data_IF_458128216545
#
_entry.id   IF_458128216545
#
_cell.length_a   1.000
_cell.length_b   1.000
_cell.length_c   1.000
_cell.angle_alpha   90.00
_cell.angle_beta   90.00
_cell.angle_gamma   90.00
#
_symmetry.space_group_name_H-M   'P 1'
#
loop_
_entity.id
_entity.type
_entity.pdbx_description
1 polymer ?
#
# COMPACT_ATOMS: atom_id res chain seq x y z
N UNK A 1 -5.11 -4.13 12.81
CA UNK A 1 -6.01 -5.31 13.78
C UNK A 1 -6.38 -5.58 14.54
N UNK A 2 -7.84 -5.63 15.20
CA UNK A 2 -7.61 -5.71 16.73
C UNK A 2 -7.55 -7.36 16.70
N UNK A 3 -6.89 -7.97 17.76
CA UNK A 3 -7.04 -9.48 17.66
C UNK A 3 -5.88 -10.11 16.66
N UNK A 4 -4.89 -9.58 16.11
CA UNK A 4 -3.68 -10.43 15.42
C UNK A 4 -3.81 -11.83 15.55
N UNK A 5 -4.21 -12.26 16.73
CA UNK A 5 -3.53 -13.69 16.53
C UNK A 5 -4.84 -14.78 16.29
N UNK A 6 -6.13 -14.41 16.84
CA UNK A 6 -7.01 -14.48 16.55
C UNK A 6 -7.75 -14.32 14.75
N UNK A 7 -7.13 -13.51 14.82
CA UNK A 7 -7.22 -13.28 12.92
C UNK A 7 -6.50 -13.96 12.13
N UNK A 8 -4.88 -14.29 12.67
CA UNK A 8 -4.29 -15.26 12.30
C UNK A 8 -4.67 -17.19 12.30
N UNK A 9 -5.09 -17.46 13.36
CA UNK A 9 -5.90 -18.86 13.71
C UNK A 9 -6.91 -18.48 12.75
N UNK A 10 -7.94 -18.13 12.45
CA UNK A 10 -9.27 -18.18 12.13
C UNK A 10 -8.92 -18.00 10.14
N UNK A 11 -8.25 -17.21 9.69
CA UNK A 11 -7.11 -17.26 8.51
C UNK A 11 -6.17 -18.22 8.26
N UNK A 12 -5.89 -18.65 8.72
CA UNK A 12 -4.94 -20.15 8.58
C UNK A 12 -6.34 -21.46 8.53
N UNK A 13 -7.00 -21.34 9.76
CA UNK A 13 -7.87 -22.78 9.34
C UNK A 13 -8.92 -22.21 8.29
N UNK A 14 -9.80 -21.21 7.92
CA UNK A 14 -10.32 -20.67 6.61
C UNK A 14 -9.66 -21.12 5.51
N UNK A 15 -8.55 -20.67 4.88
CA UNK A 15 -7.77 -20.29 4.24
C UNK A 15 -6.89 -21.49 3.61
N UNK A 16 -6.32 -22.65 4.37
CA UNK A 16 -5.79 -23.42 4.31
C UNK A 16 -6.12 -25.12 4.61
N UNK A 17 -7.22 -24.70 5.68
CA UNK A 17 -8.06 -26.36 5.06
C UNK A 17 -9.51 -26.53 4.29
N UNK A 18 -9.71 -25.20 4.08
CA UNK A 18 -10.86 -25.12 2.93
C UNK A 18 -10.52 -25.47 1.66
N UNK A 19 -9.69 -25.02 1.20
CA UNK A 19 -8.72 -25.40 0.12
C UNK A 19 -8.79 -26.90 -0.24
N UNK A 20 -8.19 -27.71 0.99
CA UNK A 20 -7.60 -28.93 0.98
C UNK A 20 -8.97 -30.13 1.07
N UNK A 21 -10.15 -29.25 1.42
CA UNK A 21 -11.44 -29.97 1.56
C UNK A 21 -11.90 -29.95 0.00
N UNK A 22 -12.08 -29.29 -1.09
CA UNK A 22 -12.51 -28.74 -2.06
C UNK A 22 -11.38 -29.09 -3.34
N UNK A 23 -9.81 -30.00 -2.65
CA UNK A 23 -9.15 -30.81 -3.71
C UNK A 23 -9.57 -32.36 -3.40
N UNK A 24 -10.74 -32.35 -2.61
CA UNK A 24 -10.81 -33.98 -2.74
C UNK A 24 -10.72 -34.82 -1.40
N UNK A 25 -11.78 -35.49 -0.67
CA UNK A 25 -12.12 -36.35 -0.14
C UNK A 25 -10.51 -37.31 1.39
N UNK A 26 -9.85 -37.58 0.00
CA UNK A 26 -8.87 -38.73 0.71
C UNK A 26 -7.35 -37.95 1.02
N UNK A 27 -8.06 -36.78 2.16
CA UNK A 27 -7.41 -36.04 3.02
C UNK A 27 -5.93 -36.23 3.39
N UNK A 28 -5.96 -37.70 4.02
CA UNK A 28 -4.67 -38.75 4.48
C UNK A 28 -3.41 -38.97 2.84
N UNK A 29 -4.16 -39.27 1.84
CA UNK A 29 -3.41 -39.52 0.60
C UNK A 29 -2.43 -38.69 0.03
N UNK A 30 -3.20 -37.60 0.12
CA UNK A 30 -3.12 -36.66 -0.72
C UNK A 30 -1.70 -35.43 -0.18
N UNK A 31 -1.91 -35.62 1.78
CA UNK A 31 -0.73 -34.94 2.51
C UNK A 31 0.38 -35.60 2.41
N UNK A 32 0.25 -37.15 2.24
CA UNK A 32 1.28 -38.45 2.61
C UNK A 32 1.95 -38.69 0.99
N UNK A 33 1.24 -38.50 0.39
CA UNK A 33 1.88 -39.12 -1.10
C UNK A 33 2.04 -38.29 -2.41
N UNK A 34 1.48 -37.17 -2.58
CA UNK A 34 1.29 -36.44 -3.85
C UNK A 34 1.99 -34.79 -3.79
N UNK A 35 2.88 -34.51 -2.36
CA UNK A 35 3.49 -33.32 -2.64
C UNK A 35 2.49 -32.25 -1.61
N UNK A 36 1.35 -32.97 -0.62
CA UNK A 36 0.58 -31.96 -0.35
C UNK A 36 0.68 -31.24 1.28
N UNK A 37 1.95 -31.50 1.62
CA UNK A 37 2.56 -31.03 2.54
C UNK A 37 3.00 -29.28 1.96
N UNK A 38 3.66 -29.78 0.73
CA UNK A 38 4.12 -28.04 0.31
C UNK A 38 3.15 -27.24 0.14
N UNK A 39 2.17 -27.70 -0.24
CA UNK A 39 1.14 -27.10 -0.65
C UNK A 39 0.26 -26.06 0.19
N UNK A 40 0.52 -27.00 1.69
CA UNK A 40 -0.02 -26.41 3.08
C UNK A 40 1.22 -25.71 3.85
N UNK A 41 2.48 -25.74 3.15
CA UNK A 41 3.48 -25.20 3.46
C UNK A 41 3.42 -23.30 2.74
N UNK A 42 3.20 -23.80 1.68
CA UNK A 42 2.79 -22.25 1.00
C UNK A 42 1.35 -21.56 1.30
N UNK A 43 0.38 -22.24 1.55
CA UNK A 43 -0.65 -21.47 2.23
C UNK A 43 -0.38 -20.54 3.37
N UNK A 44 0.09 -21.67 4.07
CA UNK A 44 0.11 -20.66 5.24
C UNK A 44 1.24 -20.02 5.39
N UNK A 45 1.81 -19.69 4.70
CA UNK A 45 3.40 -18.53 4.19
C UNK A 45 2.82 -17.37 3.62
N UNK A 46 1.79 -17.27 3.17
CA UNK A 46 0.91 -16.82 2.14
C UNK A 46 -0.01 -15.83 3.12
N UNK A 47 -0.77 -16.94 3.82
CA UNK A 47 -1.63 -16.05 4.70
C UNK A 47 -1.11 -14.94 5.88
N UNK A 48 0.05 -15.93 6.80
CA UNK A 48 0.84 -15.00 7.63
C UNK A 48 1.69 -13.85 6.91
N UNK A 49 2.57 -14.19 5.86
CA UNK A 49 3.09 -12.39 5.52
C UNK A 49 2.03 -11.55 5.70
N UNK A 50 0.93 -11.81 4.54
CA UNK A 50 0.18 -10.59 3.98
C UNK A 50 -0.97 -10.57 5.30
N UNK A 51 -1.59 -11.12 6.26
CA UNK A 51 -1.81 -10.69 7.35
C UNK A 51 -0.82 -9.48 8.20
N UNK A 52 0.39 -10.19 8.56
CA UNK A 52 1.44 -9.15 9.47
C UNK A 52 2.06 -7.44 8.18
N UNK A 53 2.07 -7.85 7.46
CA UNK A 53 1.88 -6.43 6.59
C UNK A 53 0.87 -5.84 6.53
N UNK A 54 -0.32 -6.23 6.22
CA UNK A 54 -1.73 -5.65 6.43
C UNK A 54 -1.60 -5.19 7.74
N UNK A 55 -1.47 -5.49 8.65
CA UNK A 55 -1.71 -5.24 10.43
C UNK A 55 -0.49 -4.33 10.45
N UNK A 56 0.80 -4.64 9.73
CA UNK A 56 1.86 -2.99 9.93
C UNK A 56 1.52 -2.35 9.42
N UNK A 57 0.82 -2.07 8.25
CA UNK A 57 0.29 -0.88 7.37
C UNK A 57 -0.72 0.02 8.00
N UNK A 58 -1.76 -0.80 8.74
CA UNK A 58 -2.87 -0.26 9.61
C UNK A 58 -2.47 0.49 11.07
N UNK A 59 -1.15 0.42 11.33
CA UNK A 59 -0.49 1.38 12.30
C UNK A 59 -1.13 2.62 12.16
N UNK A 60 -0.56 2.96 10.79
CA UNK A 60 -0.63 4.56 10.79
C UNK A 60 -1.89 4.78 10.52
N UNK A 61 -2.99 5.89 11.11
CA UNK A 61 -4.43 6.29 11.02
C UNK A 61 -4.43 7.06 9.48
N UNK A 62 -5.46 7.16 8.55
CA UNK A 62 -5.73 7.66 7.80
C UNK A 62 -5.62 7.11 6.29
N UNK A 63 -5.05 5.50 6.73
CA UNK A 63 -4.53 4.76 5.26
C UNK A 63 -6.02 4.18 5.48
N UNK A 64 -6.79 3.90 4.84
CA UNK A 64 -7.85 3.22 4.02
C UNK A 64 -7.28 1.72 3.88
N UNK A 65 -7.36 1.17 5.05
CA UNK A 65 -7.21 -0.54 4.74
C UNK A 65 -7.37 -1.42 3.37
N UNK A 66 -8.80 -0.73 2.85
CA UNK A 66 -9.11 -1.49 1.36
C UNK A 66 -8.46 -0.84 0.00
N UNK A 67 -7.55 -0.22 0.34
CA UNK A 67 -6.68 -0.16 -0.68
C UNK A 67 -5.41 -0.59 -0.88
N UNK A 68 -4.82 -1.69 0.33
CA UNK A 68 -3.49 -2.02 0.19
C UNK A 68 -3.84 -3.56 0.18
N UNK A 69 -5.28 -3.76 0.52
CA UNK A 69 -5.29 -5.76 0.37
C UNK A 69 -5.41 -6.05 -0.58
N UNK A 70 -5.30 -6.04 -1.72
CA UNK A 70 -5.32 -5.98 -3.19
C UNK A 70 -3.87 -6.21 -3.77
N UNK A 71 -3.19 -4.93 -3.86
CA UNK A 71 -1.50 -4.85 -3.76
C UNK A 71 -0.80 -6.10 -3.02
N UNK A 72 -0.61 -6.20 -1.65
CA UNK A 72 -0.42 -7.19 -0.73
C UNK A 72 -0.18 -8.18 -1.32
N UNK A 73 -1.73 -8.96 -1.21
CA UNK A 73 -1.53 -10.08 -1.77
C UNK A 73 -1.47 -10.33 -2.92
N UNK A 74 -1.02 -9.79 -4.20
CA UNK A 74 -0.51 -9.97 -5.21
C UNK A 74 0.99 -9.49 -5.24
N UNK A 75 1.45 -9.03 -4.41
CA UNK A 75 2.94 -8.85 -4.13
C UNK A 75 3.19 -10.16 -3.89
N UNK A 76 2.54 -10.87 -1.71
CA UNK A 76 2.95 -12.40 -1.86
C UNK A 76 2.66 -13.43 -2.42
N UNK A 77 2.11 -13.68 -3.38
CA UNK A 77 1.56 -14.20 -3.81
C UNK A 77 2.33 -14.51 -5.15
N UNK A 78 2.63 -13.14 -5.84
CA UNK A 78 3.99 -13.59 -7.20
C UNK A 78 5.03 -13.98 -6.55
N UNK A 79 5.43 -13.09 -5.53
CA UNK A 79 6.93 -13.46 -4.82
C UNK A 79 7.22 -15.01 -4.14
N UNK A 80 5.55 -15.53 -3.48
CA UNK A 80 6.14 -17.63 -2.77
C UNK A 80 6.13 -17.70 -4.36
N UNK A 81 5.11 -17.63 -5.48
CA UNK A 81 5.06 -18.23 -6.50
C UNK A 81 6.44 -18.36 -7.17
N UNK A 82 7.44 -17.10 -7.42
CA UNK A 82 8.05 -17.07 -8.23
C UNK A 82 9.76 -17.86 -7.77
N UNK A 83 9.36 -17.96 -6.31
CA UNK A 83 10.52 -18.90 -5.22
C UNK A 83 10.10 -20.03 -5.55
N UNK A 84 9.39 -20.27 -5.33
CA UNK A 84 8.63 -21.87 -6.02
C UNK A 84 8.95 -22.84 -7.22
N UNK A 85 8.77 -21.96 -7.75
CA UNK A 85 8.85 -21.66 -9.24
C UNK A 85 10.37 -22.14 -9.61
N UNK A 86 10.99 -21.36 -9.01
CA UNK A 86 12.47 -21.40 -8.89
C UNK A 86 13.26 -22.61 -8.38
N UNK A 87 12.35 -23.37 -7.04
CA UNK A 87 13.05 -24.15 -6.45
C UNK A 87 13.12 -25.90 -7.42
N UNK A 88 12.16 -25.57 -8.38
CA UNK A 88 11.47 -26.50 -9.03
C UNK A 88 10.64 -27.57 -8.32
N UNK A 89 9.90 -27.21 -6.87
CA UNK A 89 9.04 -28.06 -5.87
C UNK A 89 7.49 -28.25 -6.78
N UNK A 90 7.31 -29.25 -6.78
CA UNK A 90 5.78 -29.95 -6.92
C UNK A 90 5.24 -29.28 -6.48
N UNK A 91 4.47 -28.42 -6.77
CA UNK A 91 3.25 -27.97 -6.22
C UNK A 91 1.83 -27.64 -7.21
N UNK A 92 0.93 -27.76 -6.23
CA UNK A 92 -0.43 -27.39 -7.50
C UNK A 92 -1.16 -25.94 -7.23
N UNK A 93 -0.79 -25.61 -8.36
CA UNK A 93 -1.66 -24.31 -9.15
C UNK A 93 -2.46 -23.94 -8.48
N UNK A 94 -3.62 -24.65 -8.09
CA UNK A 94 -5.23 -24.90 -8.39
C UNK A 94 -5.09 -24.72 -7.06
N UNK A 95 -4.74 -25.40 -6.11
CA UNK A 95 -5.17 -25.50 -4.74
C UNK A 95 -4.12 -23.49 -3.92
N UNK A 96 -3.30 -23.27 -4.59
CA UNK A 96 -2.43 -21.92 -4.29
C UNK A 96 -3.10 -20.88 -4.60
N UNK A 97 -4.05 -21.10 -5.91
CA UNK A 97 -5.10 -19.33 -6.79
C UNK A 97 -6.22 -19.46 -5.86
N UNK A 98 -6.75 -21.31 -5.00
CA UNK A 98 -8.04 -20.89 -4.38
C UNK A 98 -7.98 -20.30 -2.89
N UNK A 99 -6.65 -20.68 -2.34
CA UNK A 99 -6.09 -20.23 -1.17
C UNK A 99 -5.99 -18.74 -1.12
N UNK A 100 -5.71 -18.45 -2.43
CA UNK A 100 -5.29 -16.71 -2.68
C UNK A 100 -6.65 -16.15 -2.74
N UNK A 101 -7.77 -16.86 -3.35
CA UNK A 101 -9.42 -16.37 -3.39
C UNK A 101 -9.79 -16.05 -2.22
N UNK A 102 -9.69 -17.13 -1.44
CA UNK A 102 -9.99 -17.12 -0.18
C UNK A 102 -9.90 -15.84 0.83
N UNK A 103 -8.23 -16.03 0.52
CA UNK A 103 -7.16 -15.07 1.73
C UNK A 103 -8.31 -13.83 1.30
N UNK A 104 -8.67 -13.47 0.45
CA UNK A 104 -8.60 -12.09 -0.42
C UNK A 104 -10.50 -11.68 -0.01
N UNK A 105 -11.13 -12.75 0.28
CA UNK A 105 -12.50 -12.75 0.33
C UNK A 105 -12.53 -12.49 2.28
N UNK A 106 -11.95 -13.22 2.79
CA UNK A 106 -11.42 -12.96 3.96
C UNK A 106 -10.55 -11.64 4.82
N UNK A 107 -9.78 -11.22 4.07
CA UNK A 107 -8.97 -10.02 4.36
C UNK A 107 -10.33 -8.80 4.02
N UNK A 108 -11.15 -8.71 2.89
CA UNK A 108 -12.26 -8.11 3.26
C UNK A 108 -13.28 -8.55 4.09
N UNK A 109 -13.62 -9.17 4.41
CA UNK A 109 -14.42 -9.50 5.73
C UNK A 109 -14.35 -8.92 6.86
N UNK A 110 -12.76 -9.05 7.63
CA UNK A 110 -12.02 -8.66 8.49
C UNK A 110 -12.03 -7.23 8.21
N UNK A 111 -11.83 -6.25 7.14
CA UNK A 111 -11.62 -5.06 7.14
C UNK A 111 -13.03 -4.29 7.11
N UNK A 112 -13.45 -5.03 6.75
CA UNK A 112 -15.61 -4.41 7.15
C UNK A 112 -15.87 -4.65 8.56
N UNK A 113 -15.26 -5.66 9.32
CA UNK A 113 -16.01 -6.56 10.45
C UNK A 113 -14.96 -5.13 11.30
N UNK A 114 -13.53 -5.08 11.35
CA UNK A 114 -12.79 -3.88 11.70
C UNK A 114 -13.72 -2.34 11.74
N UNK A 115 -13.55 -2.01 10.57
CA UNK A 115 -14.25 -1.03 10.39
C UNK A 115 -15.22 -0.46 11.25
N UNK A 116 -15.98 -1.24 11.24
CA UNK A 116 -17.48 -1.26 12.29
C UNK A 116 -17.55 -1.20 13.35
N UNK A 117 -16.70 -1.80 13.97
CA UNK A 117 -15.74 -1.84 15.88
C UNK A 117 -14.62 -0.57 15.61
N UNK A 118 -13.86 -0.15 14.89
CA UNK A 118 -13.56 0.77 15.36
C UNK A 118 -14.65 2.43 15.79
N UNK A 119 -14.49 2.16 17.26
CA UNK A 119 -14.70 3.47 18.05
C UNK A 119 -13.64 4.56 18.24
N UNK A 120 -12.75 5.51 17.16
CA UNK A 120 -11.86 6.23 17.35
C UNK A 120 -12.47 7.12 18.38
N UNK A 121 -11.48 6.71 19.70
CA UNK A 121 -11.91 7.65 20.71
C UNK A 121 -10.79 8.81 20.87
N UNK A 122 -10.43 9.86 20.02
CA UNK A 122 -9.29 11.04 20.10
C UNK A 122 -9.64 11.73 21.50
N UNK A 123 -8.64 12.24 21.96
CA UNK A 123 -8.54 12.94 22.77
C UNK A 123 -8.43 14.65 21.80
N UNK A 124 -8.93 15.69 22.83
CA UNK A 124 -8.99 16.85 21.43
C UNK A 124 -8.74 18.32 22.91
N UNK A 125 -7.69 18.87 22.80
CA UNK A 125 -7.11 20.11 23.62
C UNK A 125 -8.03 21.32 22.85
N UNK A 126 -9.22 22.03 23.18
CA UNK A 126 -9.77 22.61 22.76
C UNK A 126 -9.64 24.24 22.70
N UNK A 127 -8.37 24.54 21.99
CA UNK A 127 -7.15 25.61 21.52
C UNK A 127 -7.19 25.57 20.24
N UNK A 128 -7.54 27.00 19.76
CA UNK A 128 -7.78 27.43 18.46
C UNK A 128 -8.29 27.13 17.37
N UNK A 129 -8.13 26.51 16.45
CA UNK A 129 -9.28 25.96 15.32
C UNK A 129 -9.38 24.03 15.72
N UNK A 130 -8.66 23.80 16.77
CA UNK A 130 -9.51 21.98 17.16
C UNK A 130 -10.58 22.58 18.04
N UNK A 131 -11.33 23.73 18.89
CA UNK A 131 -12.50 23.61 19.45
C UNK A 131 -13.37 23.15 18.65
N UNK A 132 -13.89 23.12 17.39
CA UNK A 132 -14.47 23.21 15.95
C UNK A 132 -14.58 21.32 15.69
N UNK A 133 -13.93 20.76 15.96
CA UNK A 133 -13.78 19.32 15.56
C UNK A 133 -14.70 18.80 15.82
N UNK A 134 -15.24 18.41 17.32
CA UNK A 134 -16.40 17.48 17.51
C UNK A 134 -17.62 17.82 16.59
N UNK A 135 -17.86 19.39 16.47
CA UNK A 135 -19.02 19.74 15.53
C UNK A 135 -18.56 19.50 13.97
N UNK A 136 -17.12 19.24 13.49
CA UNK A 136 -16.97 18.68 12.09
C UNK A 136 -17.11 17.37 11.93
N UNK A 137 -16.83 16.47 12.74
CA UNK A 137 -16.85 15.51 12.77
C UNK A 137 -17.70 14.55 13.92
N UNK A 138 -18.96 14.32 13.59
CA UNK A 138 -19.82 13.56 14.24
C UNK A 138 -19.81 12.11 14.61
N UNK A 139 -19.17 11.55 13.58
CA UNK A 139 -19.01 9.77 13.38
C UNK A 139 -17.99 9.88 14.49
N UNK A 140 -17.44 10.23 15.57
CA UNK A 140 -16.04 9.79 16.05
C UNK A 140 -16.26 10.52 17.63
N UNK A 141 -15.81 9.63 18.56
CA UNK A 141 -15.57 10.20 19.83
C UNK A 141 -15.01 11.14 20.37
N UNK A 142 -14.92 11.93 21.41
CA UNK A 142 -14.20 13.23 21.59
C UNK A 142 -14.08 13.26 22.42
N UNK A 143 -13.09 13.08 23.73
CA UNK A 143 -13.06 13.55 24.54
C UNK A 143 -12.35 14.70 24.93
N UNK A 144 -12.69 16.07 25.45
CA UNK A 144 -12.11 17.26 25.48
C UNK A 144 -11.39 17.13 26.98
N UNK A 145 -10.03 17.99 26.57
CA UNK A 145 -8.91 17.92 27.35
C UNK A 145 -9.31 19.21 28.12
N UNK A 146 -9.46 19.08 29.54
CA UNK A 146 -9.34 20.61 29.98
C UNK A 146 -8.19 21.07 30.74
N UNK A 147 -7.65 20.07 31.20
CA UNK A 147 -6.63 20.06 32.26
C UNK A 147 -5.32 19.39 31.04
N UNK A 148 -3.87 19.37 31.53
CA UNK A 148 -3.10 18.71 31.02
C UNK A 148 -2.82 17.52 31.24
N UNK A 149 -3.54 16.60 31.78
CA UNK A 149 -4.09 16.07 32.42
C UNK A 149 -4.69 14.61 31.80
N UNK A 150 -4.33 13.20 31.17
CA UNK A 150 -5.08 12.19 30.63
C UNK A 150 -5.14 11.06 30.96
N UNK A 151 -6.23 10.77 32.00
CA UNK A 151 -6.15 9.24 32.70
C UNK A 151 -7.19 8.24 31.79
N UNK A 152 -7.45 8.71 30.91
CA UNK A 152 -7.92 7.20 29.97
C UNK A 152 -7.16 7.30 28.56
N UNK A 153 -6.71 5.91 28.28
CA UNK A 153 -6.35 5.49 26.90
C UNK A 153 -7.41 5.89 25.67
N UNK A 154 -6.68 6.86 24.91
CA UNK A 154 -6.99 7.47 23.69
C UNK A 154 -6.01 7.19 22.66
N UNK A 155 -6.93 6.81 21.42
CA UNK A 155 -6.32 6.62 20.26
C UNK A 155 -5.32 7.84 19.35
N UNK A 156 -5.27 8.91 20.33
CA UNK A 156 -4.44 9.92 19.96
C UNK A 156 -5.07 11.62 20.94
N UNK A 157 -4.62 12.23 20.61
CA UNK A 157 -4.59 13.79 21.05
C UNK A 157 -4.45 14.37 19.56
N UNK A 158 -5.67 15.37 19.55
CA UNK A 158 -5.94 16.19 18.62
C UNK A 158 -5.46 17.72 19.18
N UNK A 159 -4.81 18.50 18.29
CA UNK A 159 -5.00 19.71 18.78
C UNK A 159 -4.37 20.97 17.63
N UNK A 160 -4.35 21.87 17.95
CA UNK A 160 -3.68 23.25 16.55
C UNK A 160 -2.62 23.10 16.74
N UNK A 161 -1.48 22.86 16.76
CA UNK A 161 -0.09 23.00 16.82
C UNK A 161 0.67 24.20 16.63
N UNK A 162 -0.22 25.26 15.62
CA UNK A 162 0.08 26.38 14.76
C UNK A 162 -0.35 27.44 16.24
N UNK A 163 -0.93 27.27 16.97
CA UNK A 163 -1.96 28.23 17.90
C UNK A 163 -1.12 28.82 18.71
N UNK A 164 -0.97 30.06 18.83
CA UNK A 164 -0.94 30.88 19.81
C UNK A 164 -1.37 31.09 21.34
N UNK A 165 -2.60 30.08 21.06
CA UNK A 165 -3.20 30.01 22.87
C UNK A 165 -3.04 28.90 23.34
N UNK A 166 -1.74 27.96 22.83
CA UNK A 166 -1.01 26.53 23.29
C UNK A 166 0.14 27.49 23.80
N UNK A 167 -0.39 27.37 25.56
CA UNK A 167 0.54 27.60 26.65
C UNK A 167 1.23 26.38 26.76
N UNK A 168 2.73 26.86 27.11
CA UNK A 168 3.98 25.74 27.93
C UNK A 168 3.73 24.76 28.32
N UNK A 169 2.51 24.81 29.17
CA UNK A 169 1.91 23.66 30.13
C UNK A 169 1.30 22.51 28.80
N UNK A 170 0.85 23.09 28.21
CA UNK A 170 0.13 22.07 26.80
C UNK A 170 1.23 21.47 26.08
N UNK A 171 2.41 22.33 25.65
CA UNK A 171 3.69 22.02 24.98
C UNK A 171 4.62 20.80 25.56
N UNK A 172 4.19 20.75 27.15
CA UNK A 172 5.02 20.08 27.70
C UNK A 172 4.35 18.28 27.80
N UNK A 173 2.94 18.88 27.61
CA UNK A 173 2.07 17.90 27.93
C UNK A 173 2.24 16.67 26.76
N UNK A 174 2.13 17.72 25.71
CA UNK A 174 1.83 17.26 24.03
C UNK A 174 3.08 16.22 23.98
N UNK A 175 4.53 16.72 24.43
CA UNK A 175 5.65 16.43 24.11
C UNK A 175 5.70 14.96 25.25
N UNK A 176 5.31 15.10 26.72
CA UNK A 176 5.09 13.73 27.12
C UNK A 176 4.49 12.62 26.73
N UNK A 177 3.62 12.91 26.16
CA UNK A 177 2.63 12.15 25.03
C UNK A 177 3.26 11.46 23.85
N UNK A 178 3.45 12.10 23.45
CA UNK A 178 4.49 11.76 22.70
C UNK A 178 5.72 11.02 22.35
N UNK A 179 6.06 11.03 23.65
CA UNK A 179 7.70 10.12 23.94
C UNK A 179 7.11 8.79 24.90
N UNK A 180 5.48 8.76 24.96
CA UNK A 180 5.00 7.56 26.04
C UNK A 180 4.30 6.63 24.51
N UNK A 181 4.62 7.35 23.38
CA UNK A 181 3.80 6.63 22.22
C UNK A 181 2.34 6.79 21.82
N UNK A 182 1.95 8.00 22.65
CA UNK A 182 0.63 8.27 22.20
C UNK A 182 0.69 9.51 21.03
N UNK A 183 0.08 9.24 20.40
CA UNK A 183 -0.13 10.17 18.70
C UNK A 183 -0.42 11.05 18.68
N UNK A 184 0.29 11.98 18.62
CA UNK A 184 -0.46 13.52 18.47
C UNK A 184 -0.48 14.06 17.07
N UNK A 185 -2.14 14.97 16.94
CA UNK A 185 -2.18 14.74 15.57
C UNK A 185 -2.64 16.33 15.35
N UNK A 186 -2.16 17.29 14.35
CA UNK A 186 -2.91 18.27 13.76
C UNK A 186 -4.35 17.97 13.44
N UNK A 187 -4.96 19.07 13.77
CA UNK A 187 -6.65 19.29 13.60
C UNK A 187 -6.81 18.71 12.47
N UNK A 188 -5.78 20.01 11.28
CA UNK A 188 -6.28 19.35 9.98
C UNK A 188 -6.25 17.74 9.30
N UNK A 189 -5.02 17.22 9.71
CA UNK A 189 -4.43 15.82 9.32
C UNK A 189 -5.64 15.02 10.07
N UNK A 190 -6.11 14.84 11.10
CA UNK A 190 -7.17 14.08 11.17
C UNK A 190 -8.44 14.62 10.44
N UNK A 191 -9.25 16.01 10.55
CA UNK A 191 -10.35 16.07 9.76
C UNK A 191 -9.90 15.33 8.47
N UNK A 192 -8.72 15.70 7.55
CA UNK A 192 -8.55 15.17 6.25
C UNK A 192 -8.56 13.90 6.40
N UNK A 193 -8.10 12.95 7.11
CA UNK A 193 -8.06 11.50 7.28
C UNK A 193 -9.23 11.13 7.78
N UNK A 194 -10.24 11.57 8.15
CA UNK A 194 -11.61 11.38 9.04
C UNK A 194 -12.76 11.25 7.70
N UNK A 195 -12.76 12.68 6.87
CA UNK A 195 -13.72 13.00 5.93
C UNK A 195 -13.43 12.37 4.62
N UNK A 196 -12.22 12.35 4.15
CA UNK A 196 -11.51 12.43 3.01
C UNK A 196 -11.45 13.54 2.38
N UNK A 197 -11.75 14.71 2.40
CA UNK A 197 -12.07 16.16 2.24
C UNK A 197 -10.64 16.58 2.34
N UNK A 198 -9.93 17.17 1.86
CA UNK A 198 -8.68 18.33 2.02
C UNK A 198 -9.35 19.65 1.35
N UNK A 199 -9.33 20.44 2.15
CA UNK A 199 -9.39 21.66 2.55
C UNK A 199 -8.59 23.05 1.83
N UNK A 200 -8.07 23.06 0.84
CA UNK A 200 -7.09 24.33 0.37
C UNK A 200 -7.57 25.85 0.89
N UNK A 201 -7.06 26.07 2.07
CA UNK A 201 -7.11 27.10 2.46
C UNK A 201 -6.19 28.36 2.22
N UNK A 202 -4.59 27.48 1.78
CA UNK A 202 -3.78 28.52 1.34
C UNK A 202 -2.74 27.73 0.13
N UNK A 203 -2.50 27.69 -1.18
CA UNK A 203 -1.81 27.20 -2.10
C UNK A 203 -0.48 27.58 -1.57
N UNK A 204 0.25 28.23 -1.02
CA UNK A 204 1.65 28.14 -0.24
C UNK A 204 2.34 27.06 0.65
N UNK A 205 1.91 26.58 1.27
CA UNK A 205 2.62 25.74 2.42
C UNK A 205 2.78 24.42 1.51
N UNK A 206 4.10 23.38 1.42
CA UNK A 206 4.24 22.44 1.15
C UNK A 206 3.74 21.51 0.33
N UNK A 207 2.84 21.81 -1.12
CA UNK A 207 2.36 21.29 -1.84
C UNK A 207 2.74 20.63 -3.41
N UNK A 208 4.00 22.14 -3.52
CA UNK A 208 4.69 21.28 -4.46
C UNK A 208 5.94 20.76 -4.22
N UNK A 209 6.30 20.66 -3.35
CA UNK A 209 7.30 19.43 -3.20
C UNK A 209 6.30 18.33 -2.91
N UNK A 210 5.16 18.19 -2.90
CA UNK A 210 4.53 16.57 -2.83
C UNK A 210 4.43 16.23 -3.95
N UNK A 211 3.86 17.03 -4.99
CA UNK A 211 3.89 16.45 -6.46
C UNK A 211 5.34 15.40 -6.92
N UNK A 212 6.20 15.95 -6.16
CA UNK A 212 7.62 15.36 -6.48
C UNK A 212 7.57 13.69 -6.21
N UNK A 213 7.50 12.90 -6.82
CA UNK A 213 7.32 11.56 -6.57
C UNK A 213 8.42 11.07 -5.51
N UNK A 214 8.03 10.10 -4.77
CA UNK A 214 9.13 9.91 -3.95
C UNK A 214 10.28 9.00 -4.47
N UNK A 215 11.80 8.98 -4.31
CA UNK A 215 12.76 8.53 -4.60
C UNK A 215 12.30 7.25 -4.29
N UNK A 216 11.75 6.48 -3.41
CA UNK A 216 11.96 4.79 -3.84
C UNK A 216 10.69 4.68 -4.91
N UNK A 217 9.91 5.34 -5.57
CA UNK A 217 9.18 5.06 -6.59
C UNK A 217 9.97 5.37 -7.80
N UNK A 218 9.86 6.32 -7.87
CA UNK A 218 11.12 6.62 -9.12
C UNK A 218 12.30 5.40 -9.26
N UNK A 219 13.23 5.34 -8.17
CA UNK A 219 14.11 4.07 -8.16
C UNK A 219 13.12 2.66 -9.04
N UNK A 220 12.53 2.66 -7.98
CA UNK A 220 11.78 1.06 -8.11
C UNK A 220 10.96 1.09 -10.13
N UNK A 221 10.42 2.28 -10.33
CA UNK A 221 9.84 2.39 -11.38
C UNK A 221 11.05 2.59 -12.78
N UNK A 222 12.12 3.23 -12.24
CA UNK A 222 13.83 3.06 -13.23
C UNK A 222 13.65 1.86 -13.51
N UNK A 223 14.21 0.64 -12.16
CA UNK A 223 14.08 -0.67 -12.22
C UNK A 223 13.25 -1.51 -13.02
N UNK A 224 11.90 -0.93 -13.31
CA UNK A 224 10.87 -1.68 -14.25
C UNK A 224 11.22 -1.48 -15.39
N UNK A 225 11.22 -0.25 -15.58
CA UNK A 225 11.31 0.69 -16.94
C UNK A 225 12.61 -0.13 -17.89
N UNK A 226 13.87 0.03 -17.06
CA UNK A 226 14.63 -1.35 -17.04
C UNK A 226 14.77 -2.66 -17.88
N UNK A 227 14.28 -3.29 -17.23
CA UNK A 227 13.92 -4.74 -17.02
C UNK A 227 12.30 -5.01 -18.64
N UNK A 228 11.94 -4.17 -18.51
CA UNK A 228 11.23 -3.68 -19.82
C UNK A 228 11.38 -3.63 -21.14
N UNK A 229 12.39 -2.76 -20.93
CA UNK A 229 13.67 -2.49 -21.92
C UNK A 229 14.29 -3.72 -22.53
N UNK A 230 15.12 -4.22 -21.45
CA UNK A 230 15.47 -5.71 -21.86
C UNK A 230 14.98 -6.51 -22.31
N UNK A 231 13.73 -6.70 -21.91
CA UNK A 231 12.82 -7.87 -22.43
C UNK A 231 12.05 -7.78 -23.43
N UNK A 232 11.82 -6.41 -23.71
CA UNK A 232 11.48 -6.26 -25.37
C UNK A 232 12.09 -5.50 -26.12
N UNK A 233 13.22 -5.03 -25.72
CA UNK A 233 14.66 -5.11 -26.98
C UNK A 233 14.64 -6.07 -27.92
N UNK A 234 14.68 -7.35 -28.08
CA UNK A 234 15.34 -8.25 -28.78
C UNK A 234 14.36 -8.62 -29.95
N UNK A 235 13.02 -8.34 -29.69
CA UNK A 235 11.60 -8.48 -30.40
C UNK A 235 11.71 -6.78 -30.96
N UNK A 236 11.46 -5.83 -30.47
CA UNK A 236 11.43 -4.15 -30.82
C UNK A 236 12.72 -3.91 -32.08
N UNK A 237 13.39 -4.34 -31.91
CA UNK A 237 15.05 -4.52 -32.64
C UNK A 237 14.85 -5.65 -33.66
N UNK A 238 14.03 -6.59 -34.09
CA UNK A 238 13.90 -7.01 -35.44
C UNK A 238 13.12 -5.95 -36.07
N UNK A 239 11.83 -5.70 -35.65
CA UNK A 239 10.64 -4.62 -36.15
C UNK A 239 11.80 -3.51 -37.20
N UNK A 240 12.39 -3.00 -35.92
CA UNK A 240 13.35 -1.69 -36.35
C UNK A 240 14.22 -1.96 -37.62
N UNK A 241 15.17 -3.34 -37.33
CA UNK A 241 15.78 -3.80 -38.66
C UNK A 241 14.95 -3.62 -39.91
N UNK A 242 13.49 -4.62 -39.95
CA UNK A 242 12.82 -4.75 -40.82
C UNK A 242 12.06 -3.20 -41.18
N UNK A 243 12.18 -2.39 -40.58
CA UNK A 243 11.43 -1.05 -41.00
C UNK A 243 12.81 0.36 -41.75
N UNK A 244 13.74 -0.20 -40.89
CA UNK A 244 15.31 0.57 -41.74
C UNK A 244 15.41 -0.04 -42.78
N UNK A 245 15.65 -1.23 -43.28
CA UNK A 245 15.91 -1.89 -44.86
C UNK A 245 14.76 -1.17 -45.45
N UNK A 246 13.32 -1.35 -45.09
CA UNK A 246 12.73 -0.97 -46.31
C UNK A 246 12.23 0.29 -46.35
N UNK A 247 12.99 1.59 -45.45
CA UNK A 247 12.89 2.75 -45.65
C UNK A 247 14.16 3.03 -46.57
N UNK A 248 15.42 2.41 -46.51
CA UNK A 248 16.23 2.48 -46.91
C UNK A 248 16.59 1.66 -48.37
N UNK A 249 15.79 0.80 -49.04
CA UNK A 249 15.04 0.41 -50.26
C UNK A 249 14.51 1.77 -50.81
N UNK A 250 13.09 2.47 -50.00
CA UNK A 250 12.70 3.01 -50.83
C UNK A 250 12.55 4.58 -51.43
N UNK A 251 13.21 5.31 -50.07
CA UNK A 251 13.50 6.93 -49.74
C UNK A 251 15.30 7.32 -49.73
N UNK A 252 15.98 5.90 -49.47
CA UNK A 252 17.66 5.94 -49.38
C UNK A 252 17.86 6.78 -48.30
N UNK A 253 16.88 7.73 -47.63
CA UNK A 253 16.84 8.75 -46.71
C UNK A 253 17.68 8.12 -45.17
N UNK A 254 17.51 9.13 -44.06
CA UNK A 254 18.12 8.75 -43.28
C UNK A 254 16.81 8.17 -42.47
N UNK A 255 17.49 6.68 -41.18
CA UNK A 255 16.67 6.02 -40.51
C UNK A 255 16.20 6.82 -39.36
N UNK A 256 16.97 7.37 -38.64
CA UNK A 256 16.76 7.97 -37.52
C UNK A 256 16.32 9.93 -37.39
N UNK A 257 15.80 10.05 -36.64
CA UNK A 257 15.12 11.82 -36.77
C UNK A 257 15.42 11.66 -34.55
N UNK A 258 16.12 12.70 -34.44
CA UNK A 258 17.00 13.30 -33.45
C UNK A 258 16.28 14.55 -33.41
N UNK A 259 15.33 14.45 -31.71
CA UNK A 259 14.60 15.54 -31.56
C UNK A 259 15.03 15.89 -29.93
N UNK A 260 15.52 17.02 -29.56
CA UNK A 260 15.59 17.74 -28.18
C UNK A 260 14.34 17.70 -27.37
N UNK A 261 14.49 17.33 -25.92
CA UNK A 261 13.41 17.42 -25.20
C UNK A 261 13.31 17.74 -24.07
N UNK A 262 13.24 18.71 -23.25
CA UNK A 262 13.40 18.63 -21.70
C UNK A 262 12.49 17.29 -20.70
N UNK A 263 13.80 16.75 -19.94
CA UNK A 263 13.91 15.52 -19.49
C UNK A 263 13.90 15.62 -17.81
N UNK A 264 14.58 14.48 -17.33
CA UNK A 264 14.28 14.20 -16.08
C UNK A 264 15.26 16.09 -15.36
N UNK A 265 14.07 16.61 -14.66
CA UNK A 265 15.01 17.65 -13.62
C UNK A 265 15.30 18.57 -14.78
N UNK A 266 15.10 19.02 -15.48
CA UNK A 266 14.84 19.78 -16.49
C UNK A 266 15.86 20.01 -17.83
N UNK A 267 16.86 18.51 -17.70
CA UNK A 267 18.11 18.48 -17.80
C UNK A 267 17.64 18.20 -19.89
N UNK A 268 18.14 18.58 -20.82
CA UNK A 268 17.63 18.33 -22.05
C UNK A 268 18.07 16.80 -22.55
N UNK A 269 17.33 16.12 -22.61
CA UNK A 269 17.24 14.41 -23.06
C UNK A 269 17.02 14.67 -24.17
N UNK A 270 17.66 13.51 -25.34
CA UNK A 270 17.95 13.29 -26.59
C UNK A 270 16.54 12.32 -27.22
N UNK A 271 15.40 12.22 -28.10
CA UNK A 271 14.51 11.64 -28.10
C UNK A 271 14.81 11.06 -30.40
N UNK A 272 15.09 9.62 -29.69
CA UNK A 272 15.44 9.14 -31.24
C UNK A 272 13.92 8.29 -31.57
N UNK A 273 14.00 8.93 -33.27
CA UNK A 273 12.25 7.73 -33.73
C UNK A 273 12.58 7.70 -35.02
N UNK A 274 11.92 6.47 -35.31
CA UNK A 274 12.10 6.34 -37.14
C UNK A 274 11.04 7.09 -37.72
N UNK A 275 11.78 7.83 -38.81
CA UNK A 275 10.95 8.59 -39.95
C UNK A 275 10.91 7.72 -40.86
N UNK A 276 9.21 7.42 -41.11
CA UNK A 276 8.51 7.00 -42.24
C UNK A 276 8.41 8.38 -43.05
N UNK A 277 8.59 9.14 -43.83
CA UNK A 277 8.51 9.92 -44.89
C UNK A 277 7.35 9.17 -45.71
N UNK A 278 5.95 9.29 -45.96
CA UNK A 278 4.96 9.14 -46.36
C UNK A 278 4.74 10.23 -47.90
#
# INVERSE_FOLDING_TARGET
MRFLPVQLILGLALCTFLPFIGSGLDVINQIFYTGGYVNLVLSTLLVCTTLITLNSIQRFPGITSSTYIVPVIIFWFLLILFIVKFSGTSYSLYYYCFSSLLLLIYAFFIDIINRKYENYNFAYIPVGRAKLIPEQIPTVSWMPLSTPQLDEEVNGIVTDLHSEELTDDWERFITDKTLQGTPVYHYRNIRESLTGRVRINHMYENELGSLQPSPNYIFLKYCFDILLIIASLPFTLIICIITAIAIKLEDGGKVFYIQPRVGYRGEVSVFVNIVVTI
#
